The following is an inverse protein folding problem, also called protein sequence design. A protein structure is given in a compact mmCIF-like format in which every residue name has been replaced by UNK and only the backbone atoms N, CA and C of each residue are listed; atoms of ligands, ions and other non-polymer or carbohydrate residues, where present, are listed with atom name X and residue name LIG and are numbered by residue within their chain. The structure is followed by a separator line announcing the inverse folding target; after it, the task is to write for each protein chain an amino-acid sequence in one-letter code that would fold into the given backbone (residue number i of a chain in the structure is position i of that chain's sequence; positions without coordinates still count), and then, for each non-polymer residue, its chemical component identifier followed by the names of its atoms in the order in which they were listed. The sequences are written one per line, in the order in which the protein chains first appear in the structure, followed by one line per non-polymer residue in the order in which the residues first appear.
data_IF_823837571253
#
_entry.id   IF_823837571253
#
_cell.length_a   1.000
_cell.length_b   1.000
_cell.length_c   1.000
_cell.angle_alpha   90.00
_cell.angle_beta   90.00
_cell.angle_gamma   90.00
#
_symmetry.space_group_name_H-M   'P 1'
#
loop_
_entity.id
_entity.type
_entity.pdbx_description
1 polymer ?
#
# COMPACT_ATOMS: atom_id res chain seq x y z
N UNK A 1 -4.81 -54.05 54.70
CA UNK A 1 -4.18 -55.25 54.73
C UNK A 1 -4.77 -56.29 53.54
N UNK A 2 -4.18 -57.49 52.81
CA UNK A 2 -4.03 -58.26 52.31
C UNK A 2 -5.36 -58.52 51.59
N UNK A 3 -5.09 -58.23 50.17
CA UNK A 3 -4.45 -59.71 49.40
C UNK A 3 -5.43 -60.52 48.98
N UNK A 4 -5.59 -60.75 47.78
CA UNK A 4 -6.58 -62.28 46.85
C UNK A 4 -6.52 -61.26 45.26
N UNK A 5 -6.27 -61.46 44.08
CA UNK A 5 -5.33 -62.52 43.93
C UNK A 5 -5.96 -63.53 43.18
N UNK A 6 -6.53 -62.96 41.85
CA UNK A 6 -7.14 -63.79 40.62
C UNK A 6 -6.69 -63.78 39.37
N UNK A 7 -5.90 -64.68 38.67
CA UNK A 7 -4.82 -64.74 37.64
C UNK A 7 -6.06 -65.80 36.83
N UNK A 8 -6.06 -65.25 35.18
CA UNK A 8 -7.40 -65.98 34.12
C UNK A 8 -6.27 -65.80 32.93
N UNK A 9 -6.06 -66.55 32.78
CA UNK A 9 -5.48 -67.17 31.16
C UNK A 9 -5.17 -66.57 30.40
N UNK A 10 -4.19 -66.50 29.36
CA UNK A 10 -3.85 -66.37 28.14
C UNK A 10 -4.82 -66.93 26.93
N UNK A 11 -5.37 -66.45 26.52
CA UNK A 11 -5.90 -66.83 24.84
C UNK A 11 -5.32 -66.13 23.83
N UNK A 12 -4.45 -66.69 23.35
CA UNK A 12 -3.83 -66.24 22.03
C UNK A 12 -5.21 -66.38 21.29
N UNK A 13 -5.45 -65.38 20.39
CA UNK A 13 -5.90 -65.04 18.82
C UNK A 13 -5.54 -64.19 18.04
N UNK A 14 -4.67 -64.57 17.36
CA UNK A 14 -3.90 -63.50 16.34
C UNK A 14 -5.12 -63.03 15.13
N UNK A 15 -5.80 -61.92 15.12
CA UNK A 15 -6.43 -61.40 14.11
C UNK A 15 -5.60 -60.17 13.94
N UNK A 16 -4.90 -59.80 12.27
CA UNK A 16 -4.10 -58.96 11.58
C UNK A 16 -5.10 -57.60 11.90
N UNK A 17 -4.70 -56.92 12.79
CA UNK A 17 -4.80 -55.74 12.58
C UNK A 17 -4.19 -54.70 11.23
N UNK A 18 -5.13 -54.61 10.00
CA UNK A 18 -4.58 -53.79 8.92
C UNK A 18 -4.94 -52.26 9.39
N UNK A 19 -3.69 -51.87 9.92
CA UNK A 19 -4.16 -50.23 10.61
C UNK A 19 -4.03 -49.14 9.16
N UNK A 20 -5.23 -48.87 8.43
CA UNK A 20 -5.12 -48.37 7.46
C UNK A 20 -4.33 -46.85 8.03
N UNK A 21 -3.13 -46.73 7.85
CA UNK A 21 -2.23 -45.46 8.07
C UNK A 21 -3.63 -44.18 8.16
N UNK A 22 -3.58 -43.01 8.95
CA UNK A 22 -4.04 -41.66 8.49
C UNK A 22 -3.60 -41.39 7.01
N UNK A 23 -4.35 -40.91 6.37
CA UNK A 23 -4.43 -40.54 5.19
C UNK A 23 -3.54 -38.68 5.40
N UNK A 24 -2.59 -38.46 5.61
CA UNK A 24 -1.27 -37.47 5.61
C UNK A 24 -2.20 -36.95 4.74
N UNK A 25 -3.37 -35.98 4.77
CA UNK A 25 -3.52 -34.49 3.80
C UNK A 25 -2.60 -33.57 3.43
N UNK A 26 -2.21 -34.33 2.49
CA UNK A 26 -0.78 -33.19 1.69
C UNK A 26 -1.65 -31.65 2.35
N UNK A 27 -0.67 -30.75 2.42
CA UNK A 27 -1.28 -29.37 2.75
C UNK A 27 -1.58 -29.01 1.48
N UNK A 28 -2.73 -28.54 1.09
CA UNK A 28 -3.15 -28.45 -0.28
C UNK A 28 -2.82 -26.83 -1.07
N UNK A 29 -1.77 -26.95 -1.80
CA UNK A 29 -0.63 -26.17 -2.36
C UNK A 29 -1.58 -24.90 -2.68
N UNK A 30 -2.49 -24.25 -2.25
CA UNK A 30 -2.87 -23.23 -2.85
C UNK A 30 -2.47 -22.64 -4.08
N UNK A 31 -3.77 -23.09 -5.37
CA UNK A 31 -3.68 -22.73 -6.67
C UNK A 31 -2.92 -21.53 -6.79
N UNK A 32 -1.51 -20.95 -7.57
CA UNK A 32 -0.92 -19.47 -7.65
C UNK A 32 -2.20 -18.72 -8.43
N UNK A 33 -1.74 -17.34 -8.21
CA UNK A 33 -3.03 -16.82 -9.00
C UNK A 33 -3.42 -16.73 -10.09
N UNK A 34 -2.19 -17.21 -11.48
CA UNK A 34 -1.87 -17.52 -12.44
C UNK A 34 -3.14 -18.53 -13.11
N UNK A 35 -2.68 -19.50 -11.96
CA UNK A 35 -4.17 -20.67 -12.14
C UNK A 35 -5.45 -20.30 -12.02
N UNK A 36 -5.59 -19.45 -10.72
CA UNK A 36 -7.02 -19.54 -10.49
C UNK A 36 -7.75 -18.49 -11.91
N UNK A 37 -6.71 -17.38 -12.62
CA UNK A 37 -7.46 -16.29 -13.64
C UNK A 37 -7.59 -17.59 -15.00
N UNK A 38 -6.51 -18.84 -14.49
CA UNK A 38 -6.54 -19.40 -16.08
C UNK A 38 -7.79 -20.44 -15.89
N UNK A 39 -8.25 -20.62 -14.59
CA UNK A 39 -9.81 -21.64 -14.54
C UNK A 39 -10.86 -20.79 -15.04
N UNK A 40 -10.83 -19.63 -13.92
CA UNK A 40 -11.93 -18.77 -13.80
C UNK A 40 -12.04 -18.10 -15.54
N UNK A 41 -11.19 -17.92 -16.86
CA UNK A 41 -11.26 -17.82 -17.75
C UNK A 41 -11.87 -18.73 -18.42
N UNK A 42 -11.36 -20.16 -18.20
CA UNK A 42 -11.75 -21.34 -19.01
C UNK A 42 -13.13 -21.35 -18.88
N UNK A 43 -13.82 -21.93 -17.37
CA UNK A 43 -15.13 -21.75 -17.03
C UNK A 43 -15.94 -20.59 -17.51
N UNK A 44 -15.78 -19.42 -17.39
CA UNK A 44 -16.23 -18.00 -18.01
C UNK A 44 -16.23 -18.62 -19.70
N UNK A 45 -15.42 -18.73 -20.15
CA UNK A 45 -15.58 -19.01 -21.68
C UNK A 45 -16.60 -20.34 -22.07
N UNK A 46 -16.47 -21.33 -21.27
CA UNK A 46 -17.64 -22.42 -21.25
C UNK A 46 -18.76 -22.14 -21.11
N UNK A 47 -19.29 -20.92 -20.40
CA UNK A 47 -20.71 -20.26 -19.82
C UNK A 47 -20.77 -21.21 -18.66
N UNK A 48 -19.93 -22.08 -17.95
CA UNK A 48 -20.52 -23.13 -17.25
C UNK A 48 -20.51 -22.20 -15.61
N UNK A 49 -21.71 -21.57 -15.55
CA UNK A 49 -21.96 -20.94 -14.14
C UNK A 49 -22.01 -21.93 -13.08
N UNK A 50 -22.35 -23.51 -13.20
CA UNK A 50 -22.19 -23.82 -11.84
C UNK A 50 -20.44 -24.09 -11.18
N UNK A 51 -19.64 -25.06 -12.54
CA UNK A 51 -18.41 -24.68 -11.73
C UNK A 51 -17.62 -23.50 -11.40
N UNK A 52 -17.85 -22.11 -12.08
CA UNK A 52 -17.69 -20.72 -11.56
C UNK A 52 -18.19 -21.22 -10.48
N UNK A 53 -19.55 -20.92 -9.51
CA UNK A 53 -20.32 -20.43 -8.25
C UNK A 53 -19.67 -21.87 -7.35
N UNK A 54 -19.13 -23.10 -7.78
CA UNK A 54 -18.40 -23.70 -6.51
C UNK A 54 -16.94 -23.58 -6.76
N UNK A 55 -16.26 -22.74 -7.84
CA UNK A 55 -15.02 -22.38 -7.96
C UNK A 55 -14.92 -21.19 -7.22
N UNK A 56 -15.70 -20.32 -7.16
CA UNK A 56 -15.64 -18.63 -6.38
C UNK A 56 -15.73 -19.29 -4.97
N UNK A 57 -16.70 -19.95 -4.41
CA UNK A 57 -16.91 -20.52 -3.37
C UNK A 57 -15.96 -20.57 -2.24
N UNK A 58 -15.01 -22.07 -3.17
CA UNK A 58 -13.83 -22.53 -2.53
C UNK A 58 -12.87 -20.98 -2.36
N UNK A 59 -12.58 -20.09 -3.19
CA UNK A 59 -11.89 -19.45 -2.90
C UNK A 59 -11.94 -18.55 -2.18
N UNK A 60 -13.60 -17.86 -1.75
CA UNK A 60 -14.15 -16.99 -0.99
C UNK A 60 -13.89 -17.52 0.46
N UNK A 61 -14.47 -18.63 0.62
CA UNK A 61 -13.89 -19.73 2.02
C UNK A 61 -12.59 -19.75 2.12
N UNK A 62 -11.80 -19.91 1.26
CA UNK A 62 -10.63 -20.12 1.71
C UNK A 62 -9.38 -18.76 1.86
N UNK A 63 -10.27 -17.33 1.68
CA UNK A 63 -9.59 -16.42 1.60
C UNK A 63 -8.55 -16.09 0.84
N UNK A 64 -8.42 -16.90 -0.42
CA UNK A 64 -7.08 -16.84 -1.02
C UNK A 64 -7.62 -16.03 -2.28
N UNK A 65 -6.64 -14.87 -2.13
CA UNK A 65 -7.20 -13.91 -3.55
C UNK A 65 -5.89 -13.03 -3.42
N UNK A 66 -5.74 -12.19 -5.01
CA UNK A 66 -4.62 -11.11 -5.43
C UNK A 66 -5.51 -10.25 -6.16
N UNK A 67 -4.96 -9.00 -6.42
CA UNK A 67 -5.18 -7.94 -6.79
C UNK A 67 -5.42 -8.39 -8.56
N UNK A 68 -4.48 -8.88 -9.22
CA UNK A 68 -4.23 -9.55 -10.40
C UNK A 68 -5.60 -10.38 -11.08
N UNK A 69 -6.22 -11.03 -10.12
CA UNK A 69 -7.71 -11.88 -10.67
C UNK A 69 -8.76 -11.41 -10.70
N UNK A 70 -8.55 -9.44 -10.01
CA UNK A 70 -9.64 -8.64 -10.57
C UNK A 70 -10.49 -8.89 -11.49
N UNK A 71 -9.92 -8.58 -12.97
CA UNK A 71 -10.74 -8.54 -13.98
C UNK A 71 -11.11 -10.12 -14.32
N UNK A 72 -10.58 -11.22 -13.80
CA UNK A 72 -11.25 -12.79 -14.00
C UNK A 72 -12.52 -13.46 -13.40
N UNK A 73 -12.26 -12.68 -11.84
CA UNK A 73 -13.49 -12.83 -11.07
C UNK A 73 -14.39 -11.89 -11.21
N UNK A 74 -14.05 -10.54 -11.79
CA UNK A 74 -15.64 -9.62 -12.56
C UNK A 74 -16.21 -10.10 -13.83
N UNK A 75 -15.38 -10.87 -14.76
CA UNK A 75 -15.97 -11.77 -15.60
C UNK A 75 -16.95 -12.86 -14.64
N UNK A 76 -16.13 -13.95 -14.18
CA UNK A 76 -17.31 -14.57 -13.64
C UNK A 76 -18.00 -14.62 -13.08
N UNK A 77 -18.41 -13.51 -12.37
CA UNK A 77 -18.74 -13.23 -11.64
C UNK A 77 -20.80 -12.38 -12.33
N UNK A 78 -20.32 -12.46 -13.85
CA UNK A 78 -21.38 -11.80 -14.76
C UNK A 78 -21.86 -13.36 -15.05
N UNK A 79 -21.49 -14.52 -14.93
CA UNK A 79 -22.45 -15.90 -15.16
C UNK A 79 -22.95 -15.72 -13.93
N UNK A 80 -23.22 -15.57 -12.65
CA UNK A 80 -23.97 -15.89 -11.33
C UNK A 80 -24.73 -14.58 -11.18
N UNK A 81 -26.33 -14.98 -10.32
CA UNK A 81 -26.98 -14.24 -10.29
C UNK A 81 -26.35 -13.75 -9.18
N UNK A 82 -26.91 -11.93 -9.19
CA UNK A 82 -26.53 -10.77 -8.36
C UNK A 82 -26.44 -10.74 -7.38
N UNK A 83 -27.78 -11.61 -6.24
CA UNK A 83 -27.69 -12.12 -5.11
C UNK A 83 -26.23 -12.86 -4.41
N UNK A 84 -26.00 -13.61 -5.38
CA UNK A 84 -25.00 -14.61 -5.40
C UNK A 84 -23.40 -13.68 -5.63
N UNK A 85 -23.08 -13.32 -6.60
CA UNK A 85 -22.35 -12.29 -6.53
C UNK A 85 -22.05 -11.42 -5.38
N UNK A 86 -22.72 -10.88 -5.01
CA UNK A 86 -22.95 -9.81 -3.81
C UNK A 86 -22.42 -10.50 -2.49
N UNK A 87 -22.91 -11.82 -2.54
CA UNK A 87 -22.04 -12.55 -1.36
C UNK A 87 -20.89 -13.20 -1.45
N UNK A 88 -20.52 -13.56 -2.06
CA UNK A 88 -19.07 -14.12 -2.69
C UNK A 88 -18.13 -13.00 -2.45
N UNK A 89 -18.25 -11.99 -2.94
CA UNK A 89 -17.24 -10.71 -3.18
C UNK A 89 -17.89 -10.15 -1.78
N UNK A 90 -18.65 -9.96 -0.69
CA UNK A 90 -18.42 -9.96 0.93
C UNK A 90 -17.72 -10.81 1.68
N UNK A 91 -18.18 -11.71 0.93
CA UNK A 91 -16.77 -13.16 1.36
C UNK A 91 -15.70 -12.68 1.25
N UNK A 92 -15.14 -12.66 0.15
CA UNK A 92 -13.92 -12.28 -1.04
C UNK A 92 -12.70 -10.98 0.20
N UNK A 93 -13.97 -9.61 0.53
CA UNK A 93 -13.72 -8.59 0.82
C UNK A 93 -13.53 -8.69 2.16
N UNK A 94 -14.66 -9.26 2.86
CA UNK A 94 -14.38 -9.40 4.48
C UNK A 94 -13.28 -10.25 4.56
N UNK A 95 -12.58 -11.43 3.90
CA UNK A 95 -11.59 -12.21 4.27
C UNK A 95 -10.32 -11.03 4.11
N UNK A 96 -10.10 -10.55 3.18
CA UNK A 96 -8.94 -9.94 2.84
C UNK A 96 -8.76 -8.39 2.92
N UNK A 97 -9.79 -7.24 3.28
CA UNK A 97 -9.71 -5.77 2.95
C UNK A 97 -8.42 -5.67 4.50
N UNK A 98 -8.32 -5.94 4.91
CA UNK A 98 -7.03 -5.66 6.05
C UNK A 98 -5.72 -6.11 5.92
N UNK A 99 -5.60 -7.10 4.76
CA UNK A 99 -4.15 -7.27 4.46
C UNK A 99 -4.03 -6.42 2.77
N UNK A 100 -5.07 -6.66 1.60
CA UNK A 100 -4.93 -5.96 0.72
C UNK A 100 -6.08 -4.90 0.60
N UNK A 101 -6.09 -4.38 0.76
CA UNK A 101 -7.29 -3.15 1.16
C UNK A 101 -7.07 -2.45 -0.78
N UNK A 102 -6.62 -2.30 -0.90
CA UNK A 102 -6.58 -2.00 -2.63
C UNK A 102 -6.54 -2.80 -3.73
N UNK A 103 -6.54 -4.18 -3.47
CA UNK A 103 -7.23 -5.09 -4.11
C UNK A 103 -8.26 -5.12 -3.76
N UNK A 104 -9.27 -4.75 -2.69
CA UNK A 104 -10.74 -5.35 -2.90
C UNK A 104 -11.28 -3.93 -3.33
N UNK A 105 -11.00 -3.16 -2.75
CA UNK A 105 -11.22 -1.53 -3.80
C UNK A 105 -11.80 -1.96 -4.75
N UNK A 106 -10.34 -2.19 -5.60
CA UNK A 106 -10.30 -2.47 -7.11
C UNK A 106 -11.40 -3.65 -7.91
N UNK A 107 -11.54 -4.52 -7.09
CA UNK A 107 -12.73 -5.73 -7.04
C UNK A 107 -14.06 -5.18 -7.26
N UNK A 108 -14.33 -3.90 -6.39
CA UNK A 108 -15.60 -3.45 -5.76
C UNK A 108 -15.82 -2.11 -6.99
N UNK A 109 -15.14 -1.69 -7.54
CA UNK A 109 -14.98 -0.93 -8.25
C UNK A 109 -15.27 -1.41 -9.83
N UNK A 110 -14.51 -2.66 -10.30
CA UNK A 110 -14.78 -3.58 -11.02
C UNK A 110 -16.54 -3.83 -11.85
N UNK A 111 -16.77 -4.27 -9.96
CA UNK A 111 -18.23 -4.50 -10.27
C UNK A 111 -19.15 -4.15 -10.64
N UNK A 112 -18.81 -2.70 -9.78
CA UNK A 112 -19.94 -1.82 -9.90
C UNK A 112 -19.68 -0.59 -11.46
N UNK A 113 -19.05 -1.36 -12.16
CA UNK A 113 -18.57 -0.75 -13.30
C UNK A 113 -19.91 -1.03 -14.52
N UNK A 114 -21.22 -2.33 -14.31
CA UNK A 114 -21.96 -2.76 -15.16
C UNK A 114 -21.67 -3.11 -16.72
N UNK A 115 -21.36 -4.31 -16.34
CA UNK A 115 -21.80 -5.38 -17.69
C UNK A 115 -22.53 -5.46 -17.70
N UNK A 116 -24.31 -6.00 -18.15
CA UNK A 116 -25.24 -6.31 -18.03
C UNK A 116 -24.66 -7.97 -17.90
N UNK A 117 -25.42 -8.86 -16.92
CA UNK A 117 -26.16 -8.65 -16.06
C UNK A 117 -25.41 -8.22 -14.97
N UNK A 118 -25.40 -6.38 -14.64
CA UNK A 118 -24.82 -5.60 -13.42
C UNK A 118 -25.27 -6.35 -11.93
N UNK A 119 -24.51 -6.13 -11.09
CA UNK A 119 -25.38 -5.98 -9.91
C UNK A 119 -25.93 -4.84 -9.56
N UNK A 120 -26.94 -5.07 -9.05
CA UNK A 120 -27.90 -3.64 -8.74
C UNK A 120 -26.84 -2.81 -7.45
N UNK A 121 -26.70 -1.60 -7.52
CA UNK A 121 -25.75 -1.18 -6.15
C UNK A 121 -26.53 -1.25 -4.70
N UNK A 122 -27.96 -1.69 -4.57
CA UNK A 122 -28.44 -1.77 -3.41
C UNK A 122 -28.10 -3.57 -2.81
N UNK A 123 -27.45 -4.23 -3.66
CA UNK A 123 -26.76 -5.23 -3.53
C UNK A 123 -25.08 -5.29 -2.81
N UNK A 124 -24.70 -4.33 -3.59
CA UNK A 124 -23.05 -3.88 -3.28
C UNK A 124 -22.77 -3.01 -2.25
N UNK A 125 -24.31 -2.50 -1.88
CA UNK A 125 -23.89 -1.34 -0.42
C UNK A 125 -23.35 -2.46 0.39
N UNK A 126 -24.16 -3.45 1.19
CA UNK A 126 -23.24 -4.15 2.80
C UNK A 126 -21.88 -4.84 2.05
N UNK A 127 -21.77 -4.94 1.14
CA UNK A 127 -19.85 -5.17 0.45
C UNK A 127 -19.53 -3.95 0.67
N UNK A 128 -19.71 -2.89 0.08
CA UNK A 128 -18.78 -1.56 0.26
C UNK A 128 -18.35 -1.19 1.68
N UNK A 129 -20.23 -1.29 2.61
CA UNK A 129 -19.92 -1.30 4.22
C UNK A 129 -18.66 -1.92 4.85
N UNK A 130 -18.62 -2.85 4.36
CA UNK A 130 -17.93 -4.04 4.90
C UNK A 130 -16.26 -3.66 4.97
N UNK A 131 -16.06 -3.12 3.51
CA UNK A 131 -14.49 -2.65 2.74
C UNK A 131 -14.55 -1.08 4.12
N UNK A 132 -15.32 -0.26 3.98
CA UNK A 132 -15.35 0.72 4.83
C UNK A 132 -14.91 0.71 6.36
N UNK A 133 -15.37 -0.10 6.77
CA UNK A 133 -15.64 -0.56 8.23
C UNK A 133 -13.98 -1.13 8.47
N UNK A 134 -13.68 -2.18 7.74
CA UNK A 134 -12.67 -2.45 7.77
C UNK A 134 -11.15 -1.63 7.32
N UNK A 135 -10.97 -0.59 6.26
CA UNK A 135 -10.37 0.49 6.43
C UNK A 135 -10.50 1.22 7.72
N UNK A 136 -11.64 1.77 7.98
CA UNK A 136 -11.39 2.34 9.52
C UNK A 136 -11.07 2.16 10.77
N UNK A 137 -10.97 0.77 10.71
CA UNK A 137 -10.18 -0.23 11.39
C UNK A 137 -11.39 -0.45 12.67
N UNK A 138 -13.10 -0.62 12.15
CA UNK A 138 -14.08 -0.84 13.32
C UNK A 138 -14.44 -2.25 13.16
N UNK A 139 -13.79 -2.48 11.80
CA UNK A 139 -13.97 -4.40 11.74
C UNK A 139 -12.29 -4.87 11.19
N UNK A 140 -12.22 -6.00 11.78
CA UNK A 140 -11.17 -7.39 11.60
C UNK A 140 -11.53 -7.88 10.86
N UNK A 141 -10.70 -8.54 10.01
CA UNK A 141 -10.43 -9.92 9.21
C UNK A 141 -10.30 -10.93 9.88
N UNK A 142 -10.63 -12.16 9.47
CA UNK A 142 -11.15 -13.38 10.54
C UNK A 142 -9.63 -13.60 10.28
N UNK A 143 -8.79 -12.94 11.00
CA UNK A 143 -7.42 -13.57 11.37
C UNK A 143 -7.34 -14.70 10.52
N UNK A 144 -6.69 -15.41 9.37
CA UNK A 144 -5.84 -16.40 9.40
C UNK A 144 -4.52 -16.83 9.97
N UNK A 145 -4.76 -17.77 10.45
CA UNK A 145 -3.66 -18.08 11.71
C UNK A 145 -1.89 -18.65 11.12
N UNK A 146 -2.14 -18.80 9.60
CA UNK A 146 -1.13 -18.85 9.17
C UNK A 146 -0.20 -17.58 8.30
N UNK A 147 -0.70 -16.86 8.37
CA UNK A 147 0.00 -15.58 7.53
C UNK A 147 0.47 -15.25 8.21
N UNK A 148 2.10 -15.12 8.11
CA UNK A 148 3.22 -14.07 8.89
C UNK A 148 3.44 -12.79 7.91
N UNK A 149 2.02 -12.69 7.07
CA UNK A 149 2.85 -11.55 5.67
C UNK A 149 2.03 -10.30 5.93
N UNK A 150 2.64 -9.51 5.65
CA UNK A 150 2.67 -7.81 6.41
C UNK A 150 1.17 -7.36 5.36
N UNK A 151 0.60 -6.05 5.57
CA UNK A 151 -0.55 -5.73 4.63
C UNK A 151 0.33 -4.84 3.27
N UNK A 152 -0.21 -5.45 2.64
CA UNK A 152 0.22 -4.53 1.15
C UNK A 152 0.16 -3.03 1.50
N UNK A 153 1.10 -2.18 1.13
CA UNK A 153 1.13 -0.48 1.31
C UNK A 153 0.10 0.17 0.39
N UNK A 154 -0.19 1.07 1.40
CA UNK A 154 -1.21 1.55 1.02
C UNK A 154 -0.91 2.54 -0.18
N UNK A 155 -1.56 2.69 -1.44
CA UNK A 155 -0.80 2.88 -2.41
C UNK A 155 -2.54 3.92 -3.13
N UNK A 156 -2.17 4.98 -3.93
CA UNK A 156 -3.13 5.82 -4.80
C UNK A 156 -4.91 5.34 -5.17
N UNK A 157 -4.42 3.59 -5.91
CA UNK A 157 -5.55 3.06 -6.39
C UNK A 157 -6.16 2.25 -5.38
N UNK A 158 -6.15 2.53 -4.24
CA UNK A 158 -7.07 1.96 -2.86
C UNK A 158 -8.17 3.27 -3.16
N UNK A 159 -7.49 4.59 -3.24
CA UNK A 159 -8.89 5.85 -2.79
C UNK A 159 -9.66 5.78 -4.45
N UNK A 160 -9.00 5.68 -5.29
CA UNK A 160 -9.67 5.85 -6.29
C UNK A 160 -10.59 5.36 -6.83
N UNK A 161 -10.50 3.66 -6.67
CA UNK A 161 -11.32 2.03 -6.60
C UNK A 161 -12.23 2.54 -5.49
N UNK A 162 -12.33 3.20 -4.55
CA UNK A 162 -12.82 3.02 -3.41
C UNK A 162 -14.08 4.02 -3.92
N UNK A 163 -13.66 5.45 -4.09
CA UNK A 163 -14.31 6.52 -4.43
C UNK A 163 -15.07 6.17 -5.84
N UNK A 164 -14.53 5.72 -7.11
CA UNK A 164 -15.58 5.39 -7.89
C UNK A 164 -16.56 4.51 -7.30
N UNK A 165 -16.10 3.28 -6.99
CA UNK A 165 -17.27 2.20 -6.73
C UNK A 165 -18.54 2.85 -5.52
N UNK A 166 -17.99 4.06 -4.89
CA UNK A 166 -19.10 4.73 -3.51
C UNK A 166 -19.53 5.40 -4.64
N UNK A 167 -19.56 6.16 -5.46
CA UNK A 167 -20.05 7.16 -6.21
C UNK A 167 -21.55 6.52 -7.16
N UNK A 168 -20.52 5.25 -7.88
CA UNK A 168 -21.65 4.25 -8.96
C UNK A 168 -22.79 3.53 -8.14
N UNK A 169 -22.14 2.89 -6.68
CA UNK A 169 -23.19 2.61 -6.27
C UNK A 169 -24.14 3.50 -5.30
N UNK A 170 -24.06 4.97 -5.83
CA UNK A 170 -24.76 5.64 -5.15
C UNK A 170 -25.02 5.58 -3.45
N UNK A 171 -23.44 6.01 -2.67
CA UNK A 171 -23.35 6.14 -1.60
C UNK A 171 -22.39 7.19 -0.69
N UNK A 172 -22.90 7.99 -0.63
CA UNK A 172 -22.27 9.54 -0.60
C UNK A 172 -21.92 9.27 0.86
N UNK A 173 -22.71 8.97 1.69
CA UNK A 173 -21.89 9.09 3.26
C UNK A 173 -21.42 8.42 3.68
N UNK A 174 -21.23 6.78 2.90
CA UNK A 174 -19.65 5.80 2.60
C UNK A 174 -18.35 6.95 2.21
N UNK A 175 -18.71 7.60 1.35
CA UNK A 175 -17.78 8.45 0.80
C UNK A 175 -16.84 9.38 1.37
N UNK A 176 -17.95 10.40 2.02
CA UNK A 176 -17.36 11.37 2.97
C UNK A 176 -16.92 10.25 4.30
N UNK A 177 -17.00 9.80 4.80
CA UNK A 177 -16.74 8.92 6.03
C UNK A 177 -14.96 8.57 5.53
N UNK A 178 -14.88 7.94 4.18
CA UNK A 178 -13.46 7.78 3.52
C UNK A 178 -12.95 9.03 3.83
N UNK A 179 -13.45 9.99 3.46
CA UNK A 179 -12.25 11.01 3.12
C UNK A 179 -11.92 12.05 4.05
N UNK A 180 -12.99 11.73 4.95
CA UNK A 180 -12.78 12.60 6.42
C UNK A 180 -11.67 11.67 7.21
N UNK A 181 -11.94 10.26 7.03
CA UNK A 181 -10.41 9.36 7.92
C UNK A 181 -9.19 9.62 6.88
N UNK A 182 -8.78 9.39 5.54
CA UNK A 182 -8.27 9.63 4.84
C UNK A 182 -7.26 11.08 5.17
N UNK A 183 -8.16 12.43 5.29
CA UNK A 183 -7.48 13.39 5.72
C UNK A 183 -7.08 13.42 7.11
N UNK A 184 -7.62 13.02 7.99
CA UNK A 184 -7.74 12.89 9.44
C UNK A 184 -6.39 11.93 10.04
N UNK A 185 -5.85 11.10 8.83
CA UNK A 185 -4.78 10.10 9.19
C UNK A 185 -3.58 10.77 8.03
N UNK A 186 -2.88 11.98 8.29
CA UNK A 186 -1.94 11.99 7.20
C UNK A 186 -0.69 10.74 7.39
N UNK A 187 -0.25 10.13 8.52
CA UNK A 187 1.14 9.62 8.47
C UNK A 187 0.70 8.25 8.14
N UNK A 188 -0.44 7.63 7.65
CA UNK A 188 -0.76 6.58 6.49
C UNK A 188 -1.05 7.04 5.45
N UNK A 189 -1.53 8.21 5.07
CA UNK A 189 -2.46 8.50 3.77
C UNK A 189 -1.35 9.62 3.49
N UNK A 190 -0.42 9.82 3.04
CA UNK A 190 0.74 10.71 2.87
C UNK A 190 -0.05 11.60 1.74
N UNK A 191 0.12 12.74 1.58
CA UNK A 191 -0.68 13.98 0.47
C UNK A 191 0.41 13.49 -0.62
N UNK A 192 1.55 13.88 -0.44
CA UNK A 192 2.68 13.56 -1.96
C UNK A 192 2.64 12.04 -2.54
N UNK A 193 1.93 11.03 -1.87
CA UNK A 193 2.61 9.99 -2.74
C UNK A 193 1.43 9.11 -2.67
N UNK A 194 0.27 9.30 -1.77
CA UNK A 194 -1.05 8.43 -2.01
C UNK A 194 -2.17 9.71 -2.45
N UNK A 195 -2.38 11.07 -1.92
CA UNK A 195 -3.39 11.68 -1.54
C UNK A 195 -3.64 12.38 -2.74
N UNK A 196 -2.64 12.71 -3.54
CA UNK A 196 -2.50 14.29 -4.49
C UNK A 196 -2.66 13.10 -6.16
N UNK A 197 -1.66 12.28 -6.29
CA UNK A 197 -2.41 11.19 -7.39
C UNK A 197 -3.50 10.45 -7.35
N UNK A 198 -3.86 10.20 -6.34
CA UNK A 198 -5.18 9.67 -6.05
C UNK A 198 -6.29 10.63 -6.90
N UNK A 199 -6.22 11.81 -6.39
CA UNK A 199 -7.13 12.58 -6.54
C UNK A 199 -6.90 13.02 -8.32
N UNK A 200 -5.24 13.51 -8.75
CA UNK A 200 -5.27 13.02 -10.24
C UNK A 200 -6.00 12.16 -10.78
N UNK A 201 -5.51 10.78 -10.52
CA UNK A 201 -6.40 9.84 -10.65
C UNK A 201 -8.29 9.65 -11.12
N UNK A 202 -8.59 10.45 -10.52
CA UNK A 202 -9.92 10.42 -9.97
C UNK A 202 -10.55 11.66 -11.15
N UNK A 203 -9.63 12.78 -11.02
CA UNK A 203 -10.00 13.81 -12.01
C UNK A 203 -9.93 13.38 -13.59
N UNK A 204 -9.37 12.78 -13.82
CA UNK A 204 -9.16 12.14 -15.60
C UNK A 204 -10.48 11.30 -15.84
N UNK A 205 -11.52 11.23 -15.23
CA UNK A 205 -12.78 10.91 -15.61
C UNK A 205 -13.86 12.11 -14.87
N UNK A 206 -14.09 12.24 -15.88
CA UNK A 206 -15.42 13.87 -16.07
C UNK A 206 -16.47 14.11 -14.72
N UNK A 207 -17.15 12.24 -14.72
CA UNK A 207 -18.38 12.38 -14.11
C UNK A 207 -18.21 12.29 -12.53
N UNK A 208 -16.79 11.54 -11.83
CA UNK A 208 -16.33 11.66 -10.85
C UNK A 208 -15.81 13.22 -10.22
N UNK A 209 -15.47 14.38 -11.23
CA UNK A 209 -15.18 15.52 -10.29
C UNK A 209 -16.68 16.10 -9.70
N UNK A 210 -17.54 16.08 -10.25
CA UNK A 210 -18.97 16.68 -9.32
C UNK A 210 -19.04 15.74 -7.48
N UNK A 211 -18.68 15.15 -7.58
CA UNK A 211 -18.48 14.35 -6.23
C UNK A 211 -18.15 15.25 -5.58
N UNK A 212 -19.17 15.59 -4.54
CA UNK A 212 -18.39 16.23 -3.15
C UNK A 212 -17.62 15.87 -2.17
N UNK A 213 -17.47 15.23 -1.82
CA UNK A 213 -16.19 13.91 -1.21
C UNK A 213 -15.15 14.25 -2.34
N UNK A 214 -15.43 13.90 -3.28
CA UNK A 214 -13.84 14.09 -4.64
C UNK A 214 -13.17 15.92 -4.59
N UNK A 215 -13.91 16.81 -4.28
CA UNK A 215 -14.32 17.81 -4.11
C UNK A 215 -13.45 18.17 -3.63
N UNK A 216 -13.80 17.77 -2.25
CA UNK A 216 -13.06 18.01 -0.96
C UNK A 216 -11.80 17.78 -0.53
N UNK A 217 -11.13 16.44 -0.97
CA UNK A 217 -9.75 15.88 -1.31
C UNK A 217 -9.21 17.03 -2.24
N UNK A 218 -9.65 17.28 -3.78
CA UNK A 218 -9.43 18.42 -4.33
C UNK A 218 -9.01 19.56 -3.43
N UNK A 219 -9.40 20.17 -2.65
CA UNK A 219 -9.50 21.19 -2.14
C UNK A 219 -8.27 21.24 -0.97
N UNK A 220 -8.15 19.73 -0.42
CA UNK A 220 -7.18 20.13 0.40
C UNK A 220 -6.06 19.44 -0.24
N UNK A 221 -6.23 18.60 -1.26
CA UNK A 221 -4.87 19.24 -2.40
C UNK A 221 -4.32 19.99 -2.77
N UNK A 222 -5.22 21.09 -3.07
CA UNK A 222 -4.66 22.53 -4.00
C UNK A 222 -4.23 22.91 -2.08
N UNK A 223 -4.87 23.28 -1.05
CA UNK A 223 -4.43 23.94 0.08
C UNK A 223 -2.90 23.28 0.48
N UNK A 224 -2.19 21.94 -0.04
CA UNK A 224 -1.54 21.78 0.75
C UNK A 224 -0.33 21.68 -0.23
N UNK A 225 -0.44 21.87 -2.37
CA UNK A 225 0.23 22.34 -3.16
C UNK A 225 0.63 23.71 -2.75
N UNK A 226 -0.38 24.69 -2.74
CA UNK A 226 -0.13 26.36 -2.63
C UNK A 226 0.62 26.12 -1.39
N UNK A 227 0.46 25.92 -0.11
CA UNK A 227 1.18 26.33 0.77
C UNK A 227 2.68 26.03 0.60
N UNK A 228 2.98 25.04 0.00
CA UNK A 228 4.50 24.24 -0.77
C UNK A 228 4.58 25.10 -1.44
N UNK A 229 4.14 26.08 -2.43
CA UNK A 229 4.70 26.80 -3.38
C UNK A 229 4.82 27.95 -3.12
N UNK A 230 3.93 28.77 -1.97
CA UNK A 230 4.21 29.71 -1.46
C UNK A 230 5.40 29.87 -0.63
N UNK A 231 6.45 28.82 -0.08
CA UNK A 231 7.75 28.70 0.67
C UNK A 231 8.15 29.80 -0.23
N UNK A 232 9.74 30.29 0.40
CA UNK A 232 10.29 30.79 -0.46
C UNK A 232 11.19 30.06 -0.95
N UNK A 233 11.72 29.92 -1.95
CA UNK A 233 13.16 29.16 -2.52
C UNK A 233 13.71 30.07 -3.63
N UNK A 234 14.94 30.63 -2.60
CA UNK A 234 15.98 31.08 -3.26
C UNK A 234 17.26 30.32 -3.21
N UNK A 235 17.94 30.38 -4.14
CA UNK A 235 19.40 29.89 -4.38
C UNK A 235 20.15 29.76 -3.65
N UNK A 236 21.17 28.92 -2.71
CA UNK A 236 21.89 29.60 -1.46
C UNK A 236 23.12 30.71 -2.58
N UNK A 237 23.04 32.13 -1.38
CA UNK A 237 23.99 33.10 -1.75
C UNK A 237 25.33 32.91 -1.87
N UNK A 238 25.78 31.79 -1.37
CA UNK A 238 27.20 31.76 -0.94
C UNK A 238 27.12 30.30 -0.69
N UNK A 239 28.50 29.59 -0.22
CA UNK A 239 29.00 28.67 0.08
C UNK A 239 28.47 27.52 1.64
N UNK A 240 27.71 28.77 2.45
CA UNK A 240 27.08 28.35 3.76
C UNK A 240 26.15 27.17 3.78
N UNK A 241 26.56 26.79 4.58
CA UNK A 241 24.83 25.62 4.94
C UNK A 241 24.53 25.31 6.20
N UNK A 242 23.34 24.82 6.50
CA UNK A 242 23.44 24.73 8.00
C UNK A 242 24.14 23.62 8.35
N UNK A 243 24.50 24.03 9.38
CA UNK A 243 25.02 22.73 10.54
C UNK A 243 24.04 22.08 11.13
N UNK A 244 23.51 20.77 10.71
CA UNK A 244 22.85 19.90 11.11
C UNK A 244 23.34 18.99 12.01
N UNK A 245 24.62 19.07 12.17
CA UNK A 245 25.48 17.62 12.58
C UNK A 245 25.38 17.61 14.16
N UNK A 246 24.92 16.62 15.12
CA UNK A 246 24.74 16.95 16.26
C UNK A 246 26.17 16.10 17.20
N UNK A 247 26.70 15.75 16.54
CA UNK A 247 27.88 14.83 16.89
C UNK A 247 29.07 15.53 17.39
N UNK A 248 29.75 15.55 18.99
CA UNK A 248 30.19 16.37 19.33
C UNK A 248 31.45 16.03 19.08
N UNK A 249 32.19 14.91 18.27
CA UNK A 249 33.45 14.73 18.63
C UNK A 249 34.47 15.82 17.38
N UNK A 250 35.84 15.65 17.58
CA UNK A 250 36.47 16.74 16.80
C UNK A 250 36.63 17.12 15.66
N UNK A 251 36.43 15.78 14.98
CA UNK A 251 35.94 15.88 13.02
C UNK A 251 34.65 16.34 13.19
N UNK A 252 33.44 16.23 13.90
CA UNK A 252 32.62 16.59 13.49
C UNK A 252 32.14 17.85 13.82
N UNK A 253 32.70 18.65 14.75
CA UNK A 253 32.49 19.67 14.86
C UNK A 253 33.78 20.45 14.46
N UNK A 254 34.54 20.10 13.28
CA UNK A 254 35.16 20.71 12.32
C UNK A 254 34.67 20.88 11.05
N UNK A 255 33.71 19.46 10.62
CA UNK A 255 32.87 19.54 9.82
C UNK A 255 31.94 20.76 10.11
N UNK A 256 31.63 20.78 11.05
CA UNK A 256 30.03 21.97 11.49
C UNK A 256 30.59 23.37 11.22
N UNK A 257 32.21 23.69 11.51
CA UNK A 257 32.75 24.95 11.40
C UNK A 257 32.74 25.23 9.75
N UNK A 258 33.24 23.77 8.63
CA UNK A 258 33.57 24.29 7.78
C UNK A 258 31.89 24.07 7.09
N UNK A 259 30.82 23.67 7.55
CA UNK A 259 29.54 24.08 7.04
C UNK A 259 29.08 25.07 6.95
N UNK A 260 29.10 26.18 7.90
CA UNK A 260 29.12 27.55 7.84
C UNK A 260 29.74 28.10 7.55
N UNK A 261 30.92 27.79 6.95
CA UNK A 261 31.93 28.87 6.50
C UNK A 261 31.41 28.91 4.87
N UNK A 262 31.14 30.67 4.68
CA UNK A 262 30.28 30.88 3.12
C UNK A 262 31.79 31.00 2.01
N UNK A 263 32.33 31.07 2.53
CA UNK A 263 33.67 31.39 1.28
C UNK A 263 34.82 29.92 1.19
N UNK A 264 34.22 28.81 1.75
CA UNK A 264 34.86 27.59 2.04
C UNK A 264 33.74 26.65 1.23
N UNK A 265 34.61 26.13 -0.25
CA UNK A 265 33.52 25.50 -0.91
C UNK A 265 33.78 23.19 -0.69
N UNK A 266 35.48 23.30 -0.25
CA UNK A 266 35.83 22.12 -0.02
C UNK A 266 36.58 21.78 1.85
N UNK A 267 36.55 20.63 2.19
CA UNK A 267 37.64 20.14 3.65
C UNK A 267 37.41 18.87 3.18
N UNK A 268 38.84 18.88 3.76
CA UNK A 268 39.60 17.38 4.06
C UNK A 268 39.96 17.12 5.50
N UNK A 269 39.51 15.78 4.97
CA UNK A 269 39.61 14.89 6.57
C UNK A 269 40.55 13.96 6.38
N UNK A 270 42.19 14.93 7.00
CA UNK A 270 43.28 13.75 6.75
C UNK A 270 43.27 12.33 7.66
N UNK A 271 42.45 11.89 8.12
CA UNK A 271 42.15 10.46 9.26
C UNK A 271 42.62 8.98 8.95
N UNK A 272 42.80 8.35 9.90
CA UNK A 272 42.07 6.96 9.92
C UNK A 272 40.70 6.28 9.87
N UNK A 273 40.45 5.14 9.21
CA UNK A 273 39.21 4.79 8.21
C UNK A 273 38.41 5.53 9.22
N UNK A 274 37.96 4.87 10.35
CA UNK A 274 36.85 4.77 11.05
C UNK A 274 36.29 6.25 11.54
N UNK A 275 37.52 7.41 11.55
CA UNK A 275 36.97 8.40 11.66
C UNK A 275 36.33 9.18 10.43
N UNK A 276 36.67 8.74 9.40
CA UNK A 276 36.30 9.28 8.21
C UNK A 276 35.16 8.32 7.44
N UNK A 277 34.99 7.20 8.05
CA UNK A 277 33.82 6.43 7.89
C UNK A 277 32.94 7.17 8.77
N UNK A 278 32.82 7.73 10.11
CA UNK A 278 32.28 8.10 11.65
C UNK A 278 31.98 9.73 10.35
N UNK A 279 32.47 10.28 9.74
CA UNK A 279 32.04 11.08 9.53
C UNK A 279 30.89 11.57 8.16
N UNK A 280 31.44 10.23 7.34
CA UNK A 280 30.77 10.21 6.24
C UNK A 280 29.30 9.68 6.54
N UNK A 281 28.97 9.04 7.64
CA UNK A 281 27.88 8.58 8.29
C UNK A 281 27.11 9.41 8.97
N UNK A 282 27.76 10.31 9.58
CA UNK A 282 27.19 11.55 9.91
C UNK A 282 26.48 12.56 9.19
N UNK A 283 27.30 12.85 8.14
CA UNK A 283 27.23 13.27 6.78
C UNK A 283 25.49 12.22 6.38
N UNK A 284 25.49 11.64 5.78
CA UNK A 284 24.23 10.59 5.69
C UNK A 284 23.13 10.62 6.62
N UNK A 285 23.24 10.97 7.08
CA UNK A 285 22.04 10.79 8.36
C UNK A 285 21.65 11.89 8.78
N UNK A 286 22.24 13.09 8.26
CA UNK A 286 22.06 14.67 8.77
C UNK A 286 21.52 15.25 7.04
N UNK A 287 21.65 14.51 6.52
CA UNK A 287 20.85 15.17 5.16
C UNK A 287 22.02 16.42 4.37
N UNK A 288 22.85 16.76 4.58
CA UNK A 288 24.28 17.79 4.62
C UNK A 288 24.22 17.65 3.26
N UNK A 289 24.17 19.10 2.41
CA UNK A 289 24.45 19.29 0.79
C UNK A 289 26.39 19.00 1.04
N UNK A 290 26.97 17.94 0.85
CA UNK A 290 28.11 17.45 0.77
C UNK A 290 28.53 15.91 -0.24
N UNK A 291 29.08 16.37 -1.22
CA UNK A 291 29.39 15.47 -1.69
C UNK A 291 30.92 14.63 -1.10
N UNK A 292 30.96 13.16 -1.09
CA UNK A 292 32.35 12.60 -0.16
C UNK A 292 32.98 11.95 -1.10
N UNK A 293 34.26 11.90 -1.39
CA UNK A 293 35.26 11.78 -1.78
C UNK A 293 36.46 10.67 -1.17
N UNK A 294 36.80 9.86 -0.74
CA UNK A 294 38.10 9.42 -0.15
C UNK A 294 39.53 9.55 -1.27
N UNK A 295 39.99 10.51 -1.18
CA UNK A 295 41.48 10.49 -1.82
C UNK A 295 42.17 9.59 -1.27
N UNK A 296 42.78 8.69 -1.89
CA UNK A 296 43.58 7.54 -1.78
C UNK A 296 45.11 7.83 -2.02
N UNK A 297 45.90 8.65 -1.48
CA UNK A 297 47.09 9.52 -1.53
C UNK A 297 47.91 9.68 -0.14
N UNK A 298 48.70 8.72 -0.16
CA UNK A 298 49.49 8.93 1.05
C UNK A 298 49.12 7.83 1.90
N UNK A 299 49.36 7.74 3.20
CA UNK A 299 48.83 7.29 4.66
C UNK A 299 49.03 8.35 5.74
N UNK A 300 47.74 8.39 6.75
CA UNK A 300 46.69 8.35 6.20
C UNK A 300 45.55 9.06 5.36
N UNK A 301 44.67 8.49 4.39
CA UNK A 301 44.24 8.38 3.33
C UNK A 301 43.25 9.95 3.91
N UNK A 302 42.67 10.81 2.75
CA UNK A 302 42.15 12.16 2.91
C UNK A 302 40.33 11.61 2.70
N UNK A 303 39.60 11.88 3.41
CA UNK A 303 37.97 12.38 3.15
C UNK A 303 38.08 13.74 2.59
N UNK A 304 37.90 13.70 1.37
CA UNK A 304 37.28 15.13 0.52
C UNK A 304 35.69 15.30 0.48
N UNK A 305 35.11 16.67 0.88
CA UNK A 305 33.89 16.64 1.64
C UNK A 305 33.83 18.25 0.60
N UNK A 306 32.78 18.46 -0.75
CA UNK A 306 32.76 19.34 -1.49
C UNK A 306 30.57 19.80 -1.15
N UNK A 307 31.09 20.99 -0.59
CA UNK A 307 29.47 21.50 -0.85
C UNK A 307 29.28 21.54 -2.50
N UNK A 308 27.72 20.84 -2.17
CA UNK A 308 27.07 21.13 -3.41
C UNK A 308 25.64 21.58 -3.08
N UNK A 309 24.36 21.75 -3.73
CA UNK A 309 23.39 22.16 -3.53
C UNK A 309 22.12 21.36 -3.62
N UNK A 310 22.49 20.20 -3.00
CA UNK A 310 20.93 19.11 -3.74
C UNK A 310 19.83 19.40 -2.77
N UNK A 311 19.63 19.93 -1.71
CA UNK A 311 18.82 20.07 -1.01
C UNK A 311 18.03 21.06 -1.39
N UNK A 312 18.51 22.18 -2.11
CA UNK A 312 17.87 22.91 -2.93
C UNK A 312 17.37 22.78 -4.36
N UNK A 313 18.41 22.18 -5.02
CA UNK A 313 17.99 21.51 -6.43
C UNK A 313 16.36 19.93 -6.28
N UNK A 314 16.57 19.49 -5.26
CA UNK A 314 15.22 18.67 -4.40
C UNK A 314 13.92 19.87 -4.82
N UNK A 315 14.55 20.82 -3.77
CA UNK A 315 13.15 21.85 -3.63
C UNK A 315 12.65 22.37 -5.11
N UNK A 316 13.70 22.67 -6.24
CA UNK A 316 13.35 23.22 -7.17
C UNK A 316 12.25 22.13 -8.19
N UNK A 317 12.59 21.05 -8.14
CA UNK A 317 12.46 20.26 -8.88
C UNK A 317 10.78 19.58 -8.27
N UNK A 318 10.31 19.50 -6.53
CA UNK A 318 9.44 19.57 -5.86
C UNK A 318 8.34 20.61 -6.38
N UNK A 319 8.81 21.79 -6.49
CA UNK A 319 8.05 23.21 -6.83
C UNK A 319 7.32 22.92 -7.92
N UNK A 320 8.44 22.80 -9.24
CA UNK A 320 7.93 22.44 -10.38
C UNK A 320 7.08 20.84 -10.59
N UNK A 321 6.96 20.27 -9.65
CA UNK A 321 6.27 19.00 -9.70
C UNK A 321 4.96 19.78 -8.90
N UNK A 322 4.59 20.42 -8.07
CA UNK A 322 3.69 21.17 -7.35
C UNK A 322 2.74 22.08 -8.26
N UNK A 323 3.36 23.20 -8.71
CA UNK A 323 2.96 23.79 -10.26
C UNK A 323 2.51 23.07 -11.26
N UNK A 324 2.49 22.10 -11.67
CA UNK A 324 2.18 21.30 -12.40
C UNK A 324 0.77 20.38 -12.30
N UNK A 325 1.04 19.42 -10.90
CA UNK A 325 -0.32 19.12 -10.02
C UNK A 325 -1.14 20.00 -10.15
N UNK A 326 -1.06 21.38 -8.87
CA UNK A 326 -2.08 22.40 -9.42
C UNK A 326 -2.59 22.75 -10.28
N UNK A 327 -1.78 22.82 -11.47
CA UNK A 327 -2.50 23.58 -12.51
C UNK A 327 -3.44 22.34 -13.18
N UNK A 328 -2.78 20.79 -13.20
CA UNK A 328 -4.18 20.03 -13.65
C UNK A 328 -5.15 20.13 -12.98
N UNK A 329 -5.25 19.99 -11.21
CA UNK A 329 -6.21 19.92 -10.65
C UNK A 329 -6.72 21.53 -11.01
N UNK A 330 -6.59 22.42 -10.83
CA UNK A 330 -7.43 23.73 -11.37
C UNK A 330 -8.20 23.96 -12.72
N UNK A 331 -7.31 23.39 -13.75
CA UNK A 331 -8.10 23.31 -14.80
C UNK A 331 -9.69 22.35 -15.20
N UNK A 332 -9.43 21.36 -14.52
CA UNK A 332 -10.78 20.75 -14.28
C UNK A 332 -12.05 21.09 -13.74
N UNK A 333 -11.56 22.81 -13.11
CA UNK A 333 -12.80 23.35 -12.32
C UNK A 333 -13.30 24.03 -13.17
N UNK A 334 -12.81 24.90 -14.36
CA UNK A 334 -13.61 25.69 -15.74
C UNK A 334 -14.46 24.78 -16.69
N UNK A 335 -14.17 23.36 -16.68
CA UNK A 335 -14.96 22.15 -17.55
C UNK A 335 -16.28 21.53 -16.78
N UNK A 336 -16.51 21.62 -15.68
CA UNK A 336 -17.58 21.50 -14.73
C UNK A 336 -19.11 22.54 -14.29
#
# INVERSE_FOLDING_TARGET
MISTGFMMLRFYTNCGHFAIPPIRTKPFFAPSWRTVISILSSLTQLHDAVHVDTFLSAISAKGLYHDSENEALTRAFGLLAPARTAELMEQIISANAQMMPGACAGLLARTSEGTPPACPPALLHPVATSLVETLLGQRSSASRPDCLRRPDPIKPTLIVGLLTALDRIDSPLLADRVVEHVLGNPASFGMDAIIVPAVLGLTEWAPTLSVASVQRLRAACLAHLHGRIAEPLEPPADFARVNTVSCRCVHCAELGRFLVDPGRKEWALKAAQHSRSHVESAIRQTGCDLDCATRRVGSPHSLICTKNQASYERRVRQRKDDLRNAERLDVLSEHG
#
